data_IF_087367080767
#
_entry.id   IF_087367080767
#
_cell.length_a   1.000
_cell.length_b   1.000
_cell.length_c   1.000
_cell.angle_alpha   90.00
_cell.angle_beta   90.00
_cell.angle_gamma   90.00
#
_symmetry.space_group_name_H-M   'P 1'
#
loop_
_entity.id
_entity.type
_entity.pdbx_description
1 polymer ?
#
# COMPACT_ATOMS: atom_id res chain seq x y z
N UNK A 1 22.76 42.73 -33.57
CA UNK A 1 22.10 41.64 -34.25
C UNK A 1 23.16 40.78 -33.50
N UNK A 2 22.30 39.69 -32.60
CA UNK A 2 23.28 38.75 -31.35
C UNK A 2 22.32 38.86 -30.17
N UNK A 3 21.03 38.10 -30.89
CA UNK A 3 20.64 36.77 -30.14
C UNK A 3 20.98 36.70 -29.22
N UNK A 4 20.51 35.95 -27.85
CA UNK A 4 19.34 35.16 -27.37
C UNK A 4 20.16 33.97 -27.28
N UNK A 5 21.01 33.73 -26.07
CA UNK A 5 21.57 32.33 -25.53
C UNK A 5 21.18 32.87 -24.09
N UNK A 6 20.96 33.37 -23.51
CA UNK A 6 20.75 33.72 -22.28
C UNK A 6 19.38 33.21 -21.04
N UNK A 7 18.37 32.29 -21.96
CA UNK A 7 17.52 32.50 -21.53
C UNK A 7 16.88 31.28 -22.03
N UNK A 8 17.53 29.78 -21.51
CA UNK A 8 16.98 28.48 -21.88
C UNK A 8 16.89 27.41 -21.21
N UNK A 9 16.68 28.02 -19.45
CA UNK A 9 16.85 27.26 -18.29
C UNK A 9 15.76 27.79 -17.64
N UNK A 10 14.55 28.49 -17.96
CA UNK A 10 13.43 28.73 -17.33
C UNK A 10 12.36 28.19 -18.00
N UNK A 11 12.32 27.42 -19.00
CA UNK A 11 11.40 26.96 -19.62
C UNK A 11 10.65 25.64 -19.20
N UNK A 12 10.72 24.87 -17.74
CA UNK A 12 10.20 24.16 -17.06
C UNK A 12 9.70 24.81 -16.32
N UNK A 13 9.00 25.84 -15.82
CA UNK A 13 7.93 26.24 -15.43
C UNK A 13 6.27 25.90 -16.43
N UNK A 14 5.96 24.75 -16.54
CA UNK A 14 4.62 24.30 -16.90
C UNK A 14 3.72 24.78 -16.04
N UNK A 15 2.77 25.69 -15.98
CA UNK A 15 1.75 25.95 -15.20
C UNK A 15 0.86 24.41 -15.65
N UNK A 16 0.80 23.52 -15.25
CA UNK A 16 -0.07 22.74 -15.40
C UNK A 16 -1.48 23.32 -14.72
N UNK A 17 -2.40 23.66 -16.05
CA UNK A 17 -3.65 24.02 -15.37
C UNK A 17 -4.13 22.70 -13.87
N UNK A 18 -3.36 22.91 -13.20
CA UNK A 18 -3.81 22.45 -12.01
C UNK A 18 -4.48 22.44 -11.09
N UNK A 19 -5.90 22.17 -10.99
CA UNK A 19 -6.89 22.94 -9.78
C UNK A 19 -6.16 23.28 -8.78
N UNK A 20 -6.15 24.40 -7.82
CA UNK A 20 -5.30 24.25 -6.56
C UNK A 20 -6.03 23.28 -5.58
N UNK A 21 -7.14 23.02 -5.57
CA UNK A 21 -7.87 22.01 -4.78
C UNK A 21 -7.23 21.03 -4.88
N UNK A 22 -7.14 20.32 -6.26
CA UNK A 22 -6.41 18.89 -6.41
C UNK A 22 -4.75 19.13 -5.89
N UNK A 23 -3.96 19.92 -5.87
CA UNK A 23 -2.79 20.59 -5.32
C UNK A 23 -3.02 19.81 -3.66
N UNK A 24 -4.10 21.01 -2.97
CA UNK A 24 -3.71 20.35 -1.58
C UNK A 24 -4.37 19.56 -1.15
N UNK A 25 -5.00 18.72 -2.22
CA UNK A 25 -5.61 17.11 -1.66
C UNK A 25 -4.44 16.28 -1.77
N UNK A 26 -3.59 16.50 -2.82
CA UNK A 26 -2.33 15.43 -2.87
C UNK A 26 -1.45 16.15 -1.77
N UNK A 27 -1.38 17.54 -1.60
CA UNK A 27 -0.44 17.72 -0.47
C UNK A 27 -0.74 17.43 1.23
N UNK A 28 -2.69 17.31 1.21
CA UNK A 28 -3.14 16.48 2.19
C UNK A 28 -2.97 15.13 2.89
N UNK A 29 -3.02 14.42 1.22
CA UNK A 29 -2.48 13.01 1.34
C UNK A 29 -1.21 12.95 1.63
N UNK A 30 0.19 13.21 0.77
CA UNK A 30 1.52 13.64 1.69
C UNK A 30 1.78 13.74 2.79
N UNK A 31 0.79 14.96 3.65
CA UNK A 31 0.85 15.05 4.70
C UNK A 31 0.64 14.19 6.03
N UNK A 32 0.01 13.02 5.73
CA UNK A 32 -0.42 11.59 6.24
C UNK A 32 0.34 10.59 6.07
N UNK A 33 1.07 10.85 4.86
CA UNK A 33 1.46 9.17 4.08
C UNK A 33 2.87 9.52 5.35
N UNK A 34 3.66 8.27 5.27
CA UNK A 34 4.76 8.33 5.50
C UNK A 34 5.51 7.41 4.40
N UNK A 35 5.15 7.26 3.51
CA UNK A 35 5.64 6.77 1.86
C UNK A 35 4.60 6.33 0.81
N UNK A 36 4.94 7.72 0.00
CA UNK A 36 4.21 7.27 -1.20
C UNK A 36 4.90 6.42 -2.86
N UNK A 37 4.24 5.39 -3.14
CA UNK A 37 4.75 4.69 -4.40
C UNK A 37 3.78 4.33 -5.62
N UNK A 38 4.46 3.62 -6.39
CA UNK A 38 4.00 3.39 -7.45
C UNK A 38 4.78 1.85 -7.09
N UNK A 39 3.80 0.50 -7.23
CA UNK A 39 4.12 -0.42 -6.71
C UNK A 39 3.03 -1.94 -8.05
N UNK A 40 2.98 -2.84 -7.91
CA UNK A 40 2.73 -4.12 -8.85
C UNK A 40 2.60 -4.94 -7.70
N UNK A 41 1.15 -4.94 -7.54
CA UNK A 41 0.75 -6.57 -6.61
C UNK A 41 0.97 -7.92 -7.64
N UNK A 42 1.91 -8.24 -6.17
CA UNK A 42 1.73 -10.06 -6.62
C UNK A 42 1.13 -11.22 -6.10
N UNK A 43 1.35 -10.84 -5.03
CA UNK A 43 0.23 -11.85 -4.21
C UNK A 43 -0.46 -11.49 -2.80
N UNK A 44 -1.36 -11.99 -2.40
CA UNK A 44 -1.99 -11.73 -1.27
C UNK A 44 -1.93 -13.01 -0.37
N UNK A 45 -1.91 -12.86 1.02
CA UNK A 45 -2.20 -13.74 2.26
C UNK A 45 -3.03 -13.45 3.31
N UNK A 46 -4.10 -14.16 3.36
CA UNK A 46 -4.97 -13.83 4.87
C UNK A 46 -4.54 -13.90 5.76
N UNK A 47 -5.26 -13.48 6.57
CA UNK A 47 -4.51 -13.24 8.14
C UNK A 47 -5.64 -13.80 8.88
N UNK A 48 -5.40 -14.95 9.50
CA UNK A 48 -6.68 -15.61 10.38
C UNK A 48 -6.47 -15.83 11.71
N UNK A 49 -7.30 -16.01 12.68
CA UNK A 49 -7.44 -16.25 13.80
C UNK A 49 -7.40 -18.19 13.77
N UNK A 50 -5.92 -18.60 14.15
CA UNK A 50 -5.94 -19.57 14.20
C UNK A 50 -6.49 -20.68 15.67
N UNK A 51 -6.76 -20.21 16.62
CA UNK A 51 -7.22 -21.03 17.62
C UNK A 51 -9.38 -21.11 17.14
N UNK A 52 -9.54 -19.83 16.53
CA UNK A 52 -11.17 -20.16 16.24
C UNK A 52 -11.02 -20.94 14.67
N UNK A 53 -10.28 -20.87 14.09
CA UNK A 53 -10.17 -22.13 13.05
C UNK A 53 -9.95 -22.95 13.41
N UNK A 54 -9.03 -23.39 14.24
CA UNK A 54 -8.76 -25.23 14.59
C UNK A 54 -10.03 -25.08 15.38
N UNK A 55 -10.30 -24.69 16.25
CA UNK A 55 -12.10 -25.60 16.78
C UNK A 55 -12.89 -25.81 16.19
N UNK A 56 -12.96 -24.58 14.88
CA UNK A 56 -13.92 -25.37 14.17
C UNK A 56 -13.76 -26.87 13.49
N UNK A 57 -12.60 -26.57 12.65
CA UNK A 57 -12.07 -28.12 12.15
C UNK A 57 -11.92 -29.17 12.74
N UNK A 58 -11.93 -28.94 14.44
CA UNK A 58 -12.21 -30.35 15.27
C UNK A 58 -14.02 -30.43 15.84
N UNK A 59 -14.55 -29.65 15.18
CA UNK A 59 -16.12 -29.40 15.48
C UNK A 59 -16.95 -30.28 13.79
N UNK A 60 -16.04 -30.09 13.23
CA UNK A 60 -16.72 -30.43 11.06
C UNK A 60 -15.46 -30.36 10.67
N UNK A 61 -14.70 -31.57 10.31
CA UNK A 61 -13.80 -31.98 9.77
C UNK A 61 -13.75 -31.97 7.88
N UNK A 62 -15.09 -31.37 7.42
CA UNK A 62 -15.18 -31.47 6.50
C UNK A 62 -15.77 -29.84 6.25
N UNK A 63 -14.46 -28.66 6.60
CA UNK A 63 -14.79 -27.30 6.35
C UNK A 63 -14.74 -26.84 5.33
N UNK A 64 -15.80 -26.38 4.82
CA UNK A 64 -15.76 -25.50 3.59
C UNK A 64 -15.09 -24.49 3.57
N UNK A 65 -13.78 -24.14 3.00
CA UNK A 65 -12.71 -23.48 2.60
C UNK A 65 -13.35 -21.83 2.72
N UNK A 66 -14.49 -21.56 2.14
CA UNK A 66 -15.26 -20.45 2.00
C UNK A 66 -15.77 -20.03 3.48
N UNK A 67 -15.80 -21.08 4.34
CA UNK A 67 -15.87 -20.45 6.07
C UNK A 67 -14.72 -19.42 6.47
N UNK A 68 -13.33 -20.17 5.97
CA UNK A 68 -12.18 -19.28 6.81
C UNK A 68 -12.23 -17.66 6.55
N UNK A 69 -13.45 -17.37 5.87
CA UNK A 69 -13.69 -16.02 5.74
C UNK A 69 -13.82 -15.25 7.36
N UNK A 70 -14.70 -16.26 7.96
CA UNK A 70 -15.05 -15.78 8.91
C UNK A 70 -14.50 -15.38 9.98
N UNK A 71 -13.19 -16.14 9.80
CA UNK A 71 -12.04 -16.27 10.86
C UNK A 71 -10.76 -15.10 10.71
N UNK A 72 -10.99 -14.32 9.53
CA UNK A 72 -9.87 -13.66 8.88
C UNK A 72 -10.20 -11.93 9.42
N UNK A 73 -8.56 -12.08 9.79
CA UNK A 73 -8.64 -10.67 10.59
C UNK A 73 -8.63 -9.47 9.61
N UNK A 74 -7.41 -10.01 8.57
CA UNK A 74 -7.14 -8.87 7.50
C UNK A 74 -6.18 -9.93 6.57
N UNK A 75 -5.88 -8.61 5.71
CA UNK A 75 -5.03 -9.76 4.19
C UNK A 75 -3.64 -8.70 4.43
N UNK A 76 -2.80 -9.36 4.03
CA UNK A 76 -1.42 -9.05 3.44
C UNK A 76 -1.08 -8.80 2.16
N UNK A 77 -1.23 -7.63 1.62
CA UNK A 77 -0.89 -7.76 0.33
C UNK A 77 1.13 -8.12 0.20
N UNK A 78 1.68 -8.73 -0.60
CA UNK A 78 2.38 -8.47 -1.27
C UNK A 78 2.83 -7.86 -2.48
N UNK A 79 3.76 -6.99 -2.82
CA UNK A 79 4.12 -5.78 -3.84
C UNK A 79 5.58 -5.27 -3.69
N UNK A 80 5.75 -5.47 -5.11
CA UNK A 80 6.93 -4.85 -5.64
C UNK A 80 6.91 -3.33 -5.92
N UNK A 81 8.05 -2.74 -5.57
CA UNK A 81 8.40 -0.91 -5.91
C UNK A 81 8.31 -0.74 -6.79
N UNK A 82 7.60 -0.25 -7.51
CA UNK A 82 8.57 0.20 -8.76
C UNK A 82 9.40 1.70 -8.96
N UNK A 83 8.97 2.55 -8.05
CA UNK A 83 9.23 3.63 -8.05
C UNK A 83 8.41 4.16 -6.29
N UNK A 84 9.84 4.92 -5.94
CA UNK A 84 8.99 5.58 -4.41
C UNK A 84 8.81 7.73 -5.25
N UNK A 85 7.71 8.22 -4.58
CA UNK A 85 7.46 9.23 -5.31
C UNK A 85 7.70 10.16 -4.37
N UNK A 86 7.52 9.42 -2.60
CA UNK A 86 7.55 10.63 -1.36
C UNK A 86 8.09 9.61 -0.29
N UNK A 87 8.70 10.00 0.65
CA UNK A 87 9.38 9.76 1.84
C UNK A 87 9.13 10.69 3.08
N UNK A 88 8.58 10.75 3.66
CA UNK A 88 8.27 11.81 4.89
C UNK A 88 9.68 11.54 5.64
N UNK A 89 10.51 12.85 5.27
CA UNK A 89 11.75 12.87 5.69
C UNK A 89 11.70 12.84 7.43
N UNK A 90 10.89 12.90 8.09
CA UNK A 90 10.87 12.79 9.95
C UNK A 90 10.81 11.51 9.84
N UNK A 91 11.04 10.43 8.83
CA UNK A 91 10.93 9.57 9.59
C UNK A 91 11.75 8.49 8.71
N UNK A 92 12.48 9.22 7.86
CA UNK A 92 13.47 8.39 7.51
C UNK A 92 14.95 8.35 7.51
N UNK A 93 15.09 8.86 8.76
CA UNK A 93 15.85 8.03 9.59
C UNK A 93 16.14 6.60 10.58
N UNK A 94 14.55 6.03 10.66
CA UNK A 94 14.32 5.07 11.35
C UNK A 94 14.29 3.58 11.45
N UNK A 95 14.37 3.66 9.91
CA UNK A 95 13.83 2.51 9.04
C UNK A 95 14.84 1.66 7.98
N UNK A 96 14.86 0.03 8.28
CA UNK A 96 15.98 -0.56 7.19
C UNK A 96 14.83 0.07 5.84
N UNK A 97 15.80 0.02 4.93
CA UNK A 97 15.46 0.82 3.61
C UNK A 97 14.14 -0.64 3.19
N UNK A 98 13.07 -0.46 3.42
CA UNK A 98 12.09 -0.70 2.12
C UNK A 98 11.42 0.41 1.88
N UNK A 99 11.55 0.59 0.32
CA UNK A 99 10.76 1.02 -0.74
C UNK A 99 12.38 1.82 -1.68
N UNK A 100 13.04 1.10 -1.79
CA UNK A 100 14.07 1.58 -3.30
C UNK A 100 13.03 0.07 -4.40
N UNK A 101 13.20 0.89 -5.92
CA UNK A 101 12.60 -0.02 -6.83
C UNK A 101 12.90 -1.27 -6.41
N UNK A 102 12.53 -2.11 -6.76
CA UNK A 102 12.54 -3.71 -6.46
C UNK A 102 12.21 -4.59 -5.18
N UNK A 103 12.30 -3.36 -4.27
CA UNK A 103 12.07 -3.93 -3.34
C UNK A 103 10.35 -4.56 -3.07
N UNK A 104 10.25 -5.83 -2.21
CA UNK A 104 8.98 -6.30 -1.22
C UNK A 104 8.34 -5.14 -0.08
N UNK A 105 7.22 -5.04 -0.70
CA UNK A 105 6.16 -3.90 0.13
C UNK A 105 4.97 -5.04 0.77
N UNK A 106 5.01 -5.09 2.05
CA UNK A 106 4.20 -5.50 2.68
C UNK A 106 2.79 -4.36 3.19
N UNK A 107 1.76 -4.78 2.70
CA UNK A 107 0.57 -4.14 3.19
C UNK A 107 -0.50 -4.73 3.94
N UNK A 108 -0.51 -4.37 5.12
CA UNK A 108 -1.79 -4.67 5.74
C UNK A 108 -3.05 -4.27 5.32
N UNK A 109 -4.10 -4.91 5.31
CA UNK A 109 -5.62 -4.33 5.55
C UNK A 109 -6.46 -5.15 6.25
N UNK A 110 -6.88 -4.49 6.52
CA UNK A 110 -8.43 -5.49 7.96
C UNK A 110 -9.35 -5.65 7.48
N UNK A 111 -10.11 -6.67 7.62
CA UNK A 111 -10.94 -7.16 7.16
C UNK A 111 -11.45 -8.22 6.61
N UNK A 112 -11.99 -8.86 5.34
CA UNK A 112 -11.94 -9.30 4.68
C UNK A 112 -11.32 -9.26 3.06
N UNK A 113 -11.06 -10.22 2.70
CA UNK A 113 -10.56 -9.89 1.14
C UNK A 113 -11.46 -9.03 0.58
N UNK A 114 -11.37 -7.67 0.22
CA UNK A 114 -12.69 -7.14 -0.44
C UNK A 114 -12.67 -7.81 -1.78
N UNK A 115 -13.95 -8.05 -2.25
CA UNK A 115 -14.28 -8.25 -3.48
C UNK A 115 -13.22 -7.09 -4.69
N UNK A 116 -12.69 -8.17 -5.80
CA UNK A 116 -12.07 -7.07 -7.26
C UNK A 116 -13.02 -6.08 -7.44
N UNK A 117 -14.32 -5.99 -7.28
CA UNK A 117 -15.37 -4.75 -7.44
C UNK A 117 -15.92 -4.15 -6.43
N UNK A 118 -15.48 -3.97 -5.35
CA UNK A 118 -15.64 -3.19 -4.51
C UNK A 118 -14.40 -1.97 -4.22
N UNK A 119 -14.04 -1.75 -5.31
CA UNK A 119 -12.80 -1.04 -5.45
C UNK A 119 -12.94 0.27 -4.93
N UNK A 120 -13.32 0.83 -3.69
CA UNK A 120 -13.03 1.94 -2.79
C UNK A 120 -12.65 0.90 -1.36
N UNK A 121 -12.48 -0.16 -1.10
CA UNK A 121 -11.57 -0.88 -0.21
C UNK A 121 -10.01 -1.16 -0.47
N UNK A 122 -8.78 -1.05 -0.37
CA UNK A 122 -7.49 -1.53 -0.96
C UNK A 122 -7.81 -2.87 -1.25
N UNK A 123 -8.25 -3.38 -2.30
CA UNK A 123 -8.08 -4.52 -3.05
C UNK A 123 -7.30 -4.45 -3.74
N UNK A 124 -6.00 -5.08 -3.63
CA UNK A 124 -4.81 -5.18 -4.96
C UNK A 124 -5.08 -6.55 -5.59
N UNK A 125 -5.20 -6.18 -7.09
CA UNK A 125 -5.47 -7.52 -8.06
C UNK A 125 -3.81 -7.74 -8.21
N UNK A 126 -3.62 -8.89 -8.28
CA UNK A 126 -2.19 -9.74 -8.78
C UNK A 126 -2.12 -8.88 -10.48
N UNK A 127 -0.72 -8.33 -10.50
CA UNK A 127 0.04 -8.40 -12.00
C UNK A 127 -0.47 -6.70 -11.93
N UNK A 128 -1.63 -5.86 -11.31
CA UNK A 128 -1.90 -4.50 -11.23
C UNK A 128 -0.92 -3.68 -10.86
N UNK A 129 -1.25 -2.06 -11.49
CA UNK A 129 0.30 -1.39 -10.72
C UNK A 129 -0.47 -0.24 -10.05
N UNK A 130 -0.11 0.17 -9.04
CA UNK A 130 -0.86 1.03 -8.06
C UNK A 130 -0.17 2.19 -7.41
N UNK A 131 -0.39 3.51 -7.65
CA UNK A 131 -0.43 4.70 -6.91
C UNK A 131 -0.62 4.38 -5.47
N UNK A 132 -0.24 4.40 -4.56
CA UNK A 132 -0.30 4.18 -3.45
C UNK A 132 0.40 4.92 -2.55
N UNK A 133 -0.61 5.65 -1.41
CA UNK A 133 -0.04 6.63 -0.72
C UNK A 133 -0.17 5.91 1.00
N UNK A 134 0.83 5.61 1.80
CA UNK A 134 1.08 4.29 2.58
C UNK A 134 1.60 5.41 4.21
N UNK A 135 1.24 4.72 5.36
CA UNK A 135 1.65 4.76 6.62
C UNK A 135 1.68 3.63 7.01
N UNK A 136 3.39 3.64 8.28
CA UNK A 136 3.31 2.80 8.80
C UNK A 136 1.87 1.98 9.54
N UNK A 137 1.61 0.90 9.51
CA UNK A 137 1.01 -0.34 9.93
C UNK A 137 0.95 -0.25 11.87
N UNK A 138 0.35 0.08 12.58
CA UNK A 138 0.46 -0.03 14.00
C UNK A 138 -0.07 -1.52 14.29
N UNK A 139 0.72 -2.42 14.29
CA UNK A 139 0.04 -3.69 14.67
C UNK A 139 0.54 -4.25 16.13
N UNK A 140 0.03 -4.49 16.59
CA UNK A 140 0.30 -4.79 18.35
C UNK A 140 0.19 -6.38 18.47
N UNK A 141 1.46 -6.69 18.36
CA UNK A 141 1.56 -8.53 19.01
C UNK A 141 0.43 -8.99 19.82
N UNK A 142 -0.09 -8.19 20.81
CA UNK A 142 -1.01 -9.00 22.10
C UNK A 142 -2.36 -8.88 20.91
N UNK A 143 -2.53 -8.03 19.82
CA UNK A 143 -3.85 -7.89 19.60
C UNK A 143 -4.03 -9.20 18.26
N UNK A 144 -2.76 -9.80 18.15
CA UNK A 144 -2.94 -10.89 17.11
C UNK A 144 -1.99 -11.88 17.93
N UNK A 145 -1.80 -12.41 18.62
CA UNK A 145 -1.38 -13.65 19.82
C UNK A 145 -1.88 -14.90 19.03
N UNK A 146 -3.10 -15.06 18.55
CA UNK A 146 -3.41 -16.30 17.75
C UNK A 146 -3.67 -15.94 16.07
N UNK A 147 -2.95 -15.19 15.37
CA UNK A 147 -3.31 -14.23 14.34
C UNK A 147 -2.07 -15.36 13.18
N UNK A 148 -2.43 -15.99 12.43
CA UNK A 148 -1.37 -16.58 11.02
C UNK A 148 -1.46 -15.65 9.92
N UNK A 149 -0.41 -15.65 9.37
CA UNK A 149 -0.57 -15.44 7.99
C UNK A 149 -0.56 -16.78 7.06
N UNK A 150 -1.77 -17.01 6.16
CA UNK A 150 -1.83 -18.02 5.63
C UNK A 150 -1.37 -18.21 3.85
N UNK A 151 -0.84 -19.00 3.79
CA UNK A 151 -1.07 -19.25 1.89
C UNK A 151 -2.03 -20.35 1.73
N UNK A 152 -3.01 -19.30 0.79
CA UNK A 152 -3.77 -20.17 -0.04
C UNK A 152 -3.56 -22.06 -0.47
N UNK A 153 -4.12 -22.81 0.31
CA UNK A 153 -3.62 -24.39 -0.23
C UNK A 153 -2.78 -25.03 0.75
N UNK A 154 -1.68 -24.04 1.48
CA UNK A 154 -0.96 -24.68 2.29
C UNK A 154 -1.00 -25.73 3.19
N UNK A 155 -0.55 -26.59 3.73
CA UNK A 155 -0.44 -27.11 5.34
C UNK A 155 -0.50 -26.23 6.38
N UNK A 156 -1.24 -26.30 7.54
CA UNK A 156 -0.99 -25.61 8.36
C UNK A 156 0.51 -25.04 9.35
N UNK A 157 1.41 -26.28 9.21
CA UNK A 157 3.01 -26.38 9.30
C UNK A 157 3.55 -25.11 8.73
N UNK A 158 3.16 -24.44 7.47
CA UNK A 158 3.99 -23.46 7.17
C UNK A 158 2.68 -22.03 6.86
N UNK A 159 1.81 -21.87 7.92
CA UNK A 159 1.66 -20.98 8.53
C UNK A 159 2.10 -19.99 9.58
N UNK A 160 2.63 -18.99 9.20
CA UNK A 160 3.67 -17.56 10.04
C UNK A 160 2.80 -16.99 10.97
N UNK A 161 3.26 -17.17 12.25
CA UNK A 161 2.39 -16.08 13.35
C UNK A 161 2.33 -13.96 12.49
N UNK A 162 1.69 -13.80 12.85
CA UNK A 162 1.51 -12.26 12.98
C UNK A 162 1.36 -11.94 13.62
N UNK A 163 1.99 -10.37 13.48
CA UNK A 163 2.79 -9.81 12.82
C UNK A 163 4.30 -10.50 12.89
N UNK A 164 5.02 -10.71 12.09
CA UNK A 164 6.68 -10.69 12.07
C UNK A 164 7.35 -9.88 12.34
N UNK A 165 7.78 -9.87 13.68
CA UNK A 165 8.40 -8.59 14.46
C UNK A 165 9.71 -7.94 13.27
N UNK A 166 10.27 -8.63 12.75
CA UNK A 166 11.36 -8.48 11.56
C UNK A 166 10.93 -7.89 10.18
N UNK A 167 10.10 -7.53 10.30
CA UNK A 167 8.97 -7.29 8.71
C UNK A 167 8.50 -5.76 9.20
N UNK A 168 8.71 -4.89 8.43
CA UNK A 168 7.88 -3.82 8.48
C UNK A 168 6.28 -4.22 7.67
N UNK A 169 4.78 -3.48 8.41
CA UNK A 169 3.90 -3.61 7.71
C UNK A 169 3.34 -2.07 7.26
N UNK A 170 2.92 -1.89 6.03
CA UNK A 170 2.24 -0.52 6.20
C UNK A 170 0.83 -0.85 5.72
N UNK A 171 0.20 -0.04 6.08
CA UNK A 171 -1.50 0.33 5.58
C UNK A 171 -1.63 1.66 4.97
N UNK A 172 -3.01 1.27 4.01
CA UNK A 172 -2.99 2.62 3.22
C UNK A 172 -3.50 3.39 3.99
N UNK A 173 -3.05 4.75 3.67
CA UNK A 173 -4.18 6.27 4.32
C UNK A 173 -5.41 5.74 3.91
N UNK A 174 -6.29 6.42 4.87
CA UNK A 174 -7.54 6.49 5.08
C UNK A 174 -8.31 7.60 4.46
N UNK A 175 -8.09 7.61 3.14
CA UNK A 175 -8.85 7.96 2.19
C UNK A 175 -9.00 7.66 0.77
N UNK A 176 -10.26 8.18 0.10
CA UNK A 176 -10.71 7.54 -1.32
C UNK A 176 -9.28 7.27 -2.52
N UNK A 177 -8.66 8.08 -2.41
CA UNK A 177 -7.88 8.52 -3.09
C UNK A 177 -6.33 7.83 -3.15
N UNK A 178 -5.98 7.29 -1.71
CA UNK A 178 -4.96 6.74 -1.36
C UNK A 178 -4.46 5.38 -2.06
N UNK A 179 -5.31 5.32 -2.55
CA UNK A 179 -5.15 3.55 -3.79
C UNK A 179 -5.75 3.71 -4.78
N UNK A 180 -4.51 4.08 -6.09
CA UNK A 180 -4.88 4.51 -7.54
C UNK A 180 -4.55 3.22 -8.29
N UNK A 181 -5.21 2.31 -8.90
CA UNK A 181 -4.58 1.76 -10.45
C UNK A 181 -4.45 2.50 -11.60
N UNK A 182 -3.33 2.36 -12.19
CA UNK A 182 -2.94 2.95 -13.19
C UNK A 182 -2.81 2.73 -14.29
N UNK A 183 -4.19 3.21 -14.24
CA UNK A 183 -5.00 3.06 -15.67
C UNK A 183 -5.47 4.79 -16.07
N UNK A 184 -5.74 4.95 -17.34
CA UNK A 184 -5.67 6.19 -17.86
C UNK A 184 -6.03 7.07 -17.57
N UNK A 185 -6.78 7.54 -16.72
CA UNK A 185 -6.99 9.38 -15.84
C UNK A 185 -6.03 9.14 -14.80
N UNK A 186 -5.41 8.11 -14.32
CA UNK A 186 -4.75 8.33 -12.67
C UNK A 186 -3.37 8.01 -13.16
N UNK A 187 -3.05 8.50 -14.32
CA UNK A 187 -1.49 8.63 -14.79
C UNK A 187 -1.16 10.50 -14.46
N UNK A 188 -2.41 10.94 -14.70
CA UNK A 188 -1.79 12.46 -14.85
C UNK A 188 -1.83 13.35 -13.25
N UNK A 189 -2.62 11.94 -12.27
CA UNK A 189 -2.19 12.21 -10.74
C UNK A 189 -1.21 11.88 -10.67
N UNK A 190 -0.69 11.09 -10.58
CA UNK A 190 0.66 10.36 -10.66
C UNK A 190 1.84 11.61 -10.82
N UNK A 191 1.94 12.18 -12.46
CA UNK A 191 2.75 13.15 -12.60
C UNK A 191 2.58 14.71 -11.31
N UNK A 192 1.13 14.93 -11.17
CA UNK A 192 0.77 15.80 -10.31
C UNK A 192 1.42 15.38 -9.06
N UNK A 193 1.56 14.51 -8.24
CA UNK A 193 1.80 13.85 -7.11
C UNK A 193 3.38 13.98 -7.23
N UNK A 194 3.93 14.12 -8.58
CA UNK A 194 5.68 13.24 -8.67
C UNK A 194 5.87 15.25 -8.12
N UNK A 195 5.04 16.28 -8.92
CA UNK A 195 5.16 17.50 -8.93
C UNK A 195 5.48 17.86 -7.48
N UNK A 196 3.71 17.96 -6.74
CA UNK A 196 4.11 18.27 -5.75
C UNK A 196 4.60 17.78 -4.53
N UNK A 197 5.15 16.25 -4.67
CA UNK A 197 6.44 15.96 -3.50
C UNK A 197 7.53 16.65 -3.99
N UNK A 198 8.18 16.78 -5.10
CA UNK A 198 9.45 17.40 -5.54
C UNK A 198 9.39 18.69 -5.20
N UNK A 199 8.19 19.70 -5.12
CA UNK A 199 8.11 21.01 -5.12
C UNK A 199 9.28 21.42 -3.92
N UNK A 200 9.58 22.93 -3.51
CA UNK A 200 10.05 23.05 -2.27
C UNK A 200 9.25 23.39 -1.09
N UNK A 201 9.39 23.11 -0.54
CA UNK A 201 8.38 23.22 1.12
C UNK A 201 8.34 24.58 1.08
N UNK A 202 7.49 25.50 1.67
CA UNK A 202 7.61 27.00 2.24
C UNK A 202 7.82 27.09 3.66
#
# INVERSE_FOLDING_TARGET
MLAHIGLIVWGMMWPLGQSERRVEQIRDLLGKSDLVVVATAETYHPVIDLLKYRRERERSPVLDPARAERYMLGVVYRMTVREVIYRDPKRAGDIAVVGQPGDALLIYVPGRLADPREFGKAAFLPGGEYLVFLQRAKLDREDFRSAVEHVVGAPMSEWRSFPDPRVIYYTPVRDPFAVLLMEGAWRDFLQQTRAVANAPKP
#
